data_IF_822692678435
#
_entry.id   IF_822692678435
#
_cell.length_a   1.000
_cell.length_b   1.000
_cell.length_c   1.000
_cell.angle_alpha   90.00
_cell.angle_beta   90.00
_cell.angle_gamma   90.00
#
_symmetry.space_group_name_H-M   'P 1'
#
loop_
_entity.id
_entity.type
_entity.pdbx_description
1 polymer ?
#
# COMPACT_ATOMS: atom_id res chain seq x y z
N UNK A 1 13.11 1.66 -9.16
CA UNK A 1 12.41 1.49 -10.72
C UNK A 1 11.94 2.72 -10.91
N UNK A 2 11.56 3.06 -11.64
CA UNK A 2 11.37 4.84 -12.37
C UNK A 2 9.99 4.82 -11.91
N UNK A 3 9.78 6.32 -11.57
CA UNK A 3 8.30 6.71 -11.47
C UNK A 3 7.24 6.18 -12.13
N UNK A 4 7.55 6.66 -13.71
CA UNK A 4 6.39 6.37 -14.87
C UNK A 4 6.59 5.06 -14.48
N UNK A 5 7.58 4.31 -14.32
CA UNK A 5 6.99 2.41 -14.75
C UNK A 5 6.26 1.54 -13.10
N UNK A 6 6.44 2.38 -12.59
CA UNK A 6 5.58 2.57 -10.92
C UNK A 6 4.12 2.72 -11.58
N UNK A 7 3.89 4.26 -11.78
CA UNK A 7 2.31 4.39 -12.39
C UNK A 7 1.67 3.57 -13.59
N UNK A 8 2.55 3.23 -14.23
CA UNK A 8 2.42 2.12 -15.34
C UNK A 8 1.77 0.77 -15.04
N UNK A 9 2.77 0.31 -14.24
CA UNK A 9 2.62 -0.81 -13.56
C UNK A 9 1.17 -0.50 -12.67
N UNK A 10 1.22 -0.11 -11.95
CA UNK A 10 -0.01 0.04 -10.77
C UNK A 10 -1.59 -0.08 -11.81
N UNK A 11 -1.48 1.13 -12.63
CA UNK A 11 -2.80 1.17 -13.89
C UNK A 11 -3.27 -0.03 -14.48
N UNK A 12 -2.44 -1.23 -14.58
CA UNK A 12 -2.63 -2.24 -15.17
C UNK A 12 -2.95 -3.28 -14.25
N UNK A 13 -3.11 -2.92 -12.92
CA UNK A 13 -3.41 -3.64 -11.55
C UNK A 13 -4.86 -3.61 -11.37
N UNK A 14 -5.41 -5.03 -11.10
CA UNK A 14 -6.55 -5.00 -10.13
C UNK A 14 -6.18 -4.11 -8.79
N UNK A 15 -7.43 -4.34 -7.87
CA UNK A 15 -7.05 -3.55 -6.86
C UNK A 15 -6.26 -4.40 -6.16
N UNK A 16 -6.44 -6.06 -5.60
CA UNK A 16 -5.55 -6.39 -4.85
C UNK A 16 -4.30 -7.12 -5.11
N UNK A 17 -4.12 -6.66 -6.54
CA UNK A 17 -2.77 -6.85 -6.56
C UNK A 17 -1.87 -5.51 -6.71
N UNK A 18 -2.57 -4.63 -6.33
CA UNK A 18 -2.37 -3.27 -5.94
C UNK A 18 -1.92 -3.27 -4.28
N UNK A 19 -2.81 -3.66 -3.65
CA UNK A 19 -2.77 -3.89 -2.16
C UNK A 19 -1.68 -5.42 -1.80
N UNK A 20 -1.21 -6.29 -2.50
CA UNK A 20 -0.81 -7.18 -2.52
C UNK A 20 0.48 -6.49 -2.60
N UNK A 21 0.79 -5.81 -3.67
CA UNK A 21 2.67 -5.03 -4.12
C UNK A 21 2.68 -4.20 -2.40
N UNK A 22 1.68 -3.09 -2.29
CA UNK A 22 1.90 -2.13 -0.81
C UNK A 22 2.18 -3.13 0.37
N UNK A 23 1.49 -4.37 0.44
CA UNK A 23 2.15 -5.21 1.56
C UNK A 23 3.39 -5.52 1.51
N UNK A 24 4.15 -5.53 0.16
CA UNK A 24 5.64 -6.54 0.09
C UNK A 24 6.48 -4.82 -0.10
N UNK A 25 6.04 -3.59 -0.57
CA UNK A 25 6.92 -2.78 -0.79
C UNK A 25 7.07 -1.82 0.35
N UNK A 26 5.69 -1.69 0.69
CA UNK A 26 5.72 -0.73 1.30
C UNK A 26 5.61 -0.92 2.92
N UNK A 27 4.84 -2.21 3.26
CA UNK A 27 4.89 -2.52 4.75
C UNK A 27 5.82 -3.46 5.32
N UNK A 28 6.74 -4.26 4.10
CA UNK A 28 7.56 -5.20 3.90
C UNK A 28 7.21 -6.25 4.52
N UNK A 29 6.03 -6.57 4.23
CA UNK A 29 5.60 -8.30 4.40
C UNK A 29 5.80 -8.92 3.59
N UNK A 30 5.70 -10.27 4.13
CA UNK A 30 6.05 -11.57 3.27
C UNK A 30 4.57 -12.04 3.09
N UNK A 31 4.35 -12.66 2.24
CA UNK A 31 2.86 -13.61 2.18
C UNK A 31 2.87 -14.74 2.30
N UNK A 32 2.27 -15.30 2.87
CA UNK A 32 2.54 -16.66 3.75
C UNK A 32 1.47 -17.44 3.26
N UNK A 33 1.40 -18.81 2.79
CA UNK A 33 0.39 -19.82 2.84
C UNK A 33 0.54 -20.28 4.56
N UNK A 34 -0.64 -20.77 5.23
CA UNK A 34 -1.31 -21.76 6.25
C UNK A 34 -2.06 -22.15 6.13
N UNK A 35 -1.48 -23.52 6.47
CA UNK A 35 -2.60 -24.43 6.25
C UNK A 35 -3.33 -24.44 7.84
N UNK A 36 -4.79 -24.64 7.44
CA UNK A 36 -6.01 -24.19 8.72
C UNK A 36 -6.25 -25.67 8.86
N UNK A 37 -6.94 -25.60 10.13
CA UNK A 37 -7.33 -27.15 11.27
C UNK A 37 -8.18 -28.05 10.70
N UNK A 38 -8.84 -27.78 8.83
CA UNK A 38 -9.82 -28.58 8.60
C UNK A 38 -9.65 -28.64 7.05
N UNK A 39 -8.31 -28.73 6.53
CA UNK A 39 -8.30 -28.81 5.23
C UNK A 39 -8.12 -27.78 4.00
N UNK A 40 -8.27 -26.70 4.57
CA UNK A 40 -8.30 -25.64 4.02
C UNK A 40 -7.38 -24.60 4.34
N UNK A 41 -6.03 -24.18 3.44
CA UNK A 41 -5.46 -23.36 3.88
C UNK A 41 -5.76 -21.92 3.69
N UNK A 42 -5.64 -20.73 4.36
CA UNK A 42 -5.40 -19.60 4.13
C UNK A 42 -3.81 -18.95 4.18
N UNK A 43 -4.30 -17.57 2.96
CA UNK A 43 -3.23 -16.69 2.66
C UNK A 43 -3.21 -15.53 3.29
N UNK A 44 -2.04 -15.32 3.94
CA UNK A 44 -2.21 -14.04 4.87
C UNK A 44 -0.28 -13.26 4.28
N UNK A 45 -0.89 -11.88 5.55
CA UNK A 45 0.60 -11.41 5.06
C UNK A 45 1.05 -11.25 6.69
N UNK A 46 2.62 -11.61 6.56
CA UNK A 46 3.66 -11.24 7.98
C UNK A 46 3.93 -10.11 8.43
N UNK A 47 4.01 -9.69 9.28
CA UNK A 47 5.31 -8.81 9.43
C UNK A 47 6.55 -9.39 9.72
N UNK A 48 7.62 -8.01 10.22
CA UNK A 48 9.28 -8.84 10.21
C UNK A 48 9.50 -9.59 11.59
N UNK A 49 8.60 -9.53 12.07
CA UNK A 49 8.92 -10.65 13.26
C UNK A 49 8.00 -11.95 13.04
N UNK A 50 7.66 -12.28 11.99
CA UNK A 50 6.74 -13.41 11.68
C UNK A 50 5.40 -13.43 11.85
N UNK A 51 5.02 -12.74 13.05
CA UNK A 51 3.46 -12.53 13.56
C UNK A 51 2.27 -12.51 12.00
N UNK A 52 1.56 -12.78 12.12
CA UNK A 52 0.23 -12.81 11.12
C UNK A 52 -0.30 -11.36 11.22
N UNK A 53 0.15 -10.56 10.35
CA UNK A 53 -0.50 -8.74 10.13
C UNK A 53 -1.63 -8.82 9.63
N UNK A 54 -2.24 -9.29 8.34
CA UNK A 54 -3.26 -9.33 7.89
C UNK A 54 -3.63 -10.36 6.83
N UNK A 55 -4.95 -10.57 6.31
CA UNK A 55 -5.27 -11.47 5.79
C UNK A 55 -5.32 -11.32 4.40
N UNK A 56 -4.71 -11.86 3.13
CA UNK A 56 -4.50 -11.94 2.03
C UNK A 56 -6.25 -11.67 1.10
N UNK A 57 -6.80 -12.37 1.77
CA UNK A 57 -8.23 -13.02 1.17
C UNK A 57 -9.14 -13.43 2.21
N UNK A 58 -10.68 -12.97 1.83
CA UNK A 58 -11.63 -13.09 2.75
C UNK A 58 -11.97 -14.76 2.38
N UNK A 59 -11.25 -16.05 2.81
CA UNK A 59 -11.46 -17.54 3.01
C UNK A 59 -12.23 -17.46 4.70
N UNK A 60 -13.44 -16.54 4.69
CA UNK A 60 -15.12 -17.75 4.81
C UNK A 60 -15.96 -16.77 5.15
N UNK A 61 -17.02 -17.65 5.15
CA UNK A 61 -18.54 -17.46 5.58
C UNK A 61 -18.44 -16.49 7.74
N UNK A 62 -17.13 -16.69 8.06
CA UNK A 62 -17.13 -16.18 9.41
C UNK A 62 -15.78 -15.03 9.66
N UNK A 63 -14.85 -14.52 8.73
CA UNK A 63 -13.98 -13.45 8.87
C UNK A 63 -15.01 -11.87 8.42
N UNK A 64 -14.73 -11.07 9.29
CA UNK A 64 -15.14 -10.34 9.42
C UNK A 64 -14.58 -9.26 8.04
N UNK A 65 -14.64 -8.89 7.00
CA UNK A 65 -13.97 -8.03 5.73
C UNK A 65 -13.07 -7.34 5.61
N UNK A 66 -13.00 -6.64 7.34
CA UNK A 66 -12.17 -5.90 8.10
C UNK A 66 -11.01 -6.47 8.64
N UNK A 67 -10.49 -7.59 8.78
CA UNK A 67 -9.02 -8.35 8.69
C UNK A 67 -8.74 -8.91 7.24
N UNK A 68 -8.77 -8.17 6.01
CA UNK A 68 -8.45 -8.49 4.99
C UNK A 68 -7.21 -6.57 4.56
N UNK A 69 -6.22 -7.16 4.57
CA UNK A 69 -5.17 -5.62 3.99
C UNK A 69 -5.70 -5.54 2.55
N UNK A 70 -6.80 -4.10 2.31
CA UNK A 70 -7.11 -3.52 1.16
C UNK A 70 -7.14 -2.45 1.29
N UNK A 71 -5.87 -1.50 1.27
CA UNK A 71 -5.62 -0.29 1.67
C UNK A 71 -5.69 0.63 0.15
N UNK A 72 -5.69 -0.29 -1.15
CA UNK A 72 -6.25 0.89 -2.11
C UNK A 72 -7.44 1.03 -2.13
N UNK A 73 -8.64 0.38 -1.43
CA UNK A 73 -9.88 0.33 -2.11
C UNK A 73 -10.57 1.20 -0.92
N UNK A 74 -9.87 0.60 0.71
CA UNK A 74 -10.67 0.51 2.41
C UNK A 74 -9.73 2.18 2.72
N UNK A 75 -10.40 3.10 3.15
CA UNK A 75 -9.82 4.35 3.79
C UNK A 75 -9.42 4.21 5.00
N UNK A 76 -9.77 2.97 5.93
CA UNK A 76 -9.16 2.43 7.56
C UNK A 76 -7.55 1.75 7.27
N UNK A 77 -7.45 1.10 5.97
CA UNK A 77 -6.33 0.24 6.05
C UNK A 77 -5.64 1.38 5.33
N UNK A 78 -6.05 2.17 4.23
CA UNK A 78 -5.37 3.11 3.49
C UNK A 78 -4.35 3.99 4.80
N UNK A 79 -4.91 4.35 5.84
CA UNK A 79 -4.33 5.27 7.27
C UNK A 79 -3.06 4.33 7.77
N UNK A 80 -3.21 3.00 7.82
CA UNK A 80 -1.77 2.14 8.16
C UNK A 80 -0.60 2.08 7.08
N UNK A 81 -0.97 2.49 6.00
CA UNK A 81 0.26 2.92 4.95
C UNK A 81 0.26 4.48 5.04
N UNK A 82 -0.53 5.16 5.28
CA UNK A 82 0.21 6.21 6.18
C UNK A 82 1.02 6.28 6.92
N UNK A 83 1.13 5.89 7.94
CA UNK A 83 1.83 6.04 9.44
C UNK A 83 3.16 4.76 8.99
N UNK A 84 3.03 4.81 7.60
CA UNK A 84 4.90 4.04 7.13
C UNK A 84 5.37 5.00 6.80
N UNK A 85 5.09 6.55 6.63
CA UNK A 85 5.95 7.75 6.34
C UNK A 85 5.77 8.93 7.49
N UNK A 86 6.76 8.98 7.80
CA UNK A 86 7.11 10.32 8.96
C UNK A 86 6.56 11.60 8.34
N UNK A 87 6.61 12.16 7.36
CA UNK A 87 6.14 13.21 6.66
C UNK A 87 5.18 13.19 5.47
N UNK A 88 3.89 13.26 5.79
CA UNK A 88 3.08 13.24 4.88
C UNK A 88 2.08 14.19 4.84
N UNK A 89 2.00 14.73 3.76
CA UNK A 89 0.67 16.10 3.51
C UNK A 89 -0.13 15.60 2.64
N UNK A 90 -1.61 15.50 3.32
CA UNK A 90 -2.89 15.35 2.61
C UNK A 90 -3.54 16.37 2.05
N UNK A 91 -4.10 16.72 1.02
CA UNK A 91 -4.98 17.61 0.52
C UNK A 91 -6.00 17.02 0.10
N UNK A 92 -7.60 17.38 0.30
CA UNK A 92 -8.75 17.30 -0.72
C UNK A 92 -8.86 18.29 -1.56
N UNK A 93 -8.62 18.26 -2.30
CA UNK A 93 -9.08 19.25 -3.64
C UNK A 93 -10.18 19.62 -4.27
N UNK A 94 -11.24 20.44 -4.33
CA UNK A 94 -12.54 20.89 -3.96
C UNK A 94 -12.64 21.02 -5.67
N UNK A 95 -13.54 21.16 -6.60
CA UNK A 95 -13.32 20.82 -7.92
C UNK A 95 -14.10 20.11 -8.72
N UNK A 96 -14.48 19.95 -10.00
CA UNK A 96 -15.24 19.58 -10.80
C UNK A 96 -15.34 18.13 -10.57
N UNK A 97 -14.56 17.68 -10.24
CA UNK A 97 -14.26 16.43 -9.92
C UNK A 97 -13.69 16.20 -8.37
N UNK A 98 -13.98 16.08 -6.75
CA UNK A 98 -13.31 15.95 -5.94
C UNK A 98 -11.98 14.62 -6.19
N UNK A 99 -10.84 15.23 -5.77
CA UNK A 99 -9.19 14.40 -5.85
C UNK A 99 -8.96 14.59 -4.72
N UNK A 100 -7.93 13.66 -4.24
CA UNK A 100 -7.00 14.04 -2.78
C UNK A 100 -5.63 13.44 -3.75
N UNK A 101 -4.93 14.65 -3.31
CA UNK A 101 -3.39 15.04 -3.59
C UNK A 101 -2.36 14.53 -1.81
N UNK A 102 -1.49 13.41 -2.01
CA UNK A 102 -0.69 12.98 -1.29
C UNK A 102 0.79 12.96 -1.41
N UNK A 103 1.14 13.82 -0.73
CA UNK A 103 2.90 14.54 -0.55
C UNK A 103 3.48 13.72 0.33
N UNK A 104 4.43 12.58 -0.43
CA UNK A 104 5.39 12.14 1.15
C UNK A 104 7.25 13.01 0.61
N UNK A 105 7.69 13.69 1.97
CA UNK A 105 8.74 14.29 1.96
C UNK A 105 9.56 13.40 2.17
N UNK A 106 10.67 13.62 2.19
CA UNK A 106 11.80 13.11 2.90
C UNK A 106 12.51 14.04 4.32
N UNK A 107 13.19 12.83 4.79
CA UNK A 107 13.40 13.68 6.44
C UNK A 107 14.39 14.99 5.81
N UNK A 108 14.88 14.81 4.56
CA UNK A 108 15.80 16.32 4.47
C UNK A 108 14.83 17.66 3.71
N UNK A 109 13.33 17.32 4.41
CA UNK A 109 12.43 18.08 2.98
C UNK A 109 12.92 17.88 1.44
N UNK A 110 13.48 16.84 1.01
CA UNK A 110 13.00 16.39 -0.42
C UNK A 110 11.49 15.81 -0.57
N UNK A 111 11.11 16.20 -1.54
CA UNK A 111 9.95 15.52 -2.46
C UNK A 111 10.21 14.01 -2.77
N UNK A 112 9.54 12.93 -1.88
CA UNK A 112 9.89 11.71 -2.68
C UNK A 112 8.36 11.07 -3.63
N UNK A 113 7.23 11.74 -3.27
CA UNK A 113 6.08 11.04 -3.81
C UNK A 113 5.31 12.49 -3.91
N UNK A 114 4.76 13.25 -5.02
CA UNK A 114 3.82 13.55 -5.17
C UNK A 114 2.41 13.37 -5.89
N UNK A 115 1.59 12.73 -5.35
CA UNK A 115 0.14 11.70 -6.20
C UNK A 115 -1.25 12.83 -5.87
N UNK A 116 -2.06 13.14 -7.09
CA UNK A 116 -3.63 13.10 -7.00
C UNK A 116 -3.95 11.95 -7.46
N UNK A 117 -5.08 11.55 -7.08
CA UNK A 117 -5.82 10.48 -6.98
C UNK A 117 -7.35 10.57 -7.11
N UNK A 118 -8.60 9.86 -7.68
CA UNK A 118 -9.86 10.27 -6.96
C UNK A 118 -10.20 10.04 -5.41
N UNK A 119 -9.62 9.06 -4.84
CA UNK A 119 -10.08 8.87 -3.68
C UNK A 119 -8.56 8.23 -2.85
N UNK A 120 -8.42 8.74 -1.76
CA UNK A 120 -7.30 8.83 -0.80
C UNK A 120 -6.59 7.81 -0.78
N UNK A 121 -7.57 6.13 -0.51
CA UNK A 121 -6.70 5.00 -0.59
C UNK A 121 -5.94 4.55 -1.86
N UNK A 122 -6.21 5.47 -3.21
CA UNK A 122 -5.53 5.45 -4.18
C UNK A 122 -4.18 6.12 -3.84
N UNK A 123 -4.61 7.36 -3.83
CA UNK A 123 -3.39 8.37 -3.55
C UNK A 123 -2.50 7.98 -2.71
N UNK A 124 -2.83 7.62 -1.65
CA UNK A 124 -1.52 6.84 -0.47
C UNK A 124 -0.73 6.01 -0.81
N UNK A 125 -1.69 4.99 -1.51
CA UNK A 125 -0.54 3.68 -1.68
C UNK A 125 0.00 4.01 -3.06
N UNK A 126 -0.14 4.96 -4.02
CA UNK A 126 0.50 4.65 -5.06
C UNK A 126 1.52 5.85 -4.28
N UNK A 127 1.53 6.88 -3.63
CA UNK A 127 2.75 7.68 -3.51
C UNK A 127 3.88 7.10 -2.33
N UNK A 128 3.37 6.33 -1.54
CA UNK A 128 3.62 5.56 -0.76
C UNK A 128 4.88 4.50 -1.62
N UNK A 129 4.08 4.04 -2.50
CA UNK A 129 5.15 2.86 -3.52
C UNK A 129 6.10 3.25 -4.32
N UNK A 130 5.55 4.82 -4.93
CA UNK A 130 6.83 5.72 -5.52
C UNK A 130 7.84 5.77 -4.27
N UNK A 131 7.18 6.60 -3.26
CA UNK A 131 8.79 6.88 -1.91
C UNK A 131 9.83 6.08 -1.97
N UNK A 132 8.92 4.67 -1.36
CA UNK A 132 9.98 3.39 -1.29
C UNK A 132 10.68 2.89 -2.19
N UNK A 133 10.00 3.05 -3.61
CA UNK A 133 10.60 2.05 -4.74
C UNK A 133 11.77 2.61 -5.19
N UNK A 134 11.50 4.12 -4.95
CA UNK A 134 12.74 5.19 -5.96
C UNK A 134 13.55 5.35 -4.96
N UNK A 135 14.01 5.47 -3.53
CA UNK A 135 14.71 5.26 -2.29
C UNK A 135 15.43 4.31 -3.14
N UNK A 136 15.10 3.29 -3.20
CA UNK A 136 16.02 1.76 -2.91
C UNK A 136 17.02 2.12 -3.98
N UNK A 137 16.51 2.53 -5.43
CA UNK A 137 17.62 2.31 -6.36
C UNK A 137 18.47 3.04 -6.57
N UNK A 138 18.68 4.95 -5.89
CA UNK A 138 19.32 5.77 -5.19
C UNK A 138 20.16 5.07 -4.38
N UNK A 139 20.03 3.73 -3.44
CA UNK A 139 20.66 3.49 -2.69
C UNK A 139 21.35 2.38 -3.02
N UNK A 140 21.40 1.47 -3.93
CA UNK A 140 22.26 0.89 -4.90
C UNK A 140 23.01 1.33 -5.93
N UNK A 141 22.92 2.92 -6.33
CA UNK A 141 23.52 3.30 -7.00
C UNK A 141 25.29 3.86 -6.57
N UNK A 142 25.11 3.98 -5.14
CA UNK A 142 26.44 4.79 -4.24
C UNK A 142 27.44 3.68 -3.58
#
# INVERSE_FOLDING_TARGET
MKREEIIAKWAGMTARERDAWVAQAVMGWRRVMRPGGGGGGFVGWQDAEGRLAAFETDYSLTVDARDCFQPSTDTHAAWAVFDQHEYVEVARIPGGTVSYAVRINGIDGSIRAIIQKPTFPEAICLAALIAKLTEVSANESA
#
